data_IF_882333077120
#
_entry.id   IF_882333077120
#
_cell.length_a   1.000
_cell.length_b   1.000
_cell.length_c   1.000
_cell.angle_alpha   90.00
_cell.angle_beta   90.00
_cell.angle_gamma   90.00
#
_symmetry.space_group_name_H-M   'P 1'
#
loop_
_entity.id
_entity.type
_entity.pdbx_description
1 polymer ?
#
# COMPACT_ATOMS: atom_id res chain seq x y z
N UNK A 1 -12.30 15.04 19.04
CA UNK A 1 -11.23 15.05 17.91
C UNK A 1 -11.87 13.64 17.23
N UNK A 2 -12.37 12.98 15.96
CA UNK A 2 -13.01 12.25 15.61
C UNK A 2 -11.69 11.09 14.47
N UNK A 3 -12.18 9.66 14.58
CA UNK A 3 -11.55 9.53 13.76
C UNK A 3 -11.77 10.08 11.89
N UNK A 4 -11.40 9.95 11.22
CA UNK A 4 -12.22 10.54 9.65
C UNK A 4 -11.99 9.35 8.78
N UNK A 5 -11.68 8.06 8.78
CA UNK A 5 -12.09 7.05 8.48
C UNK A 5 -13.96 6.80 7.94
N UNK A 6 -14.73 7.83 8.94
CA UNK A 6 -16.00 7.63 8.18
C UNK A 6 -16.18 8.06 6.58
N UNK A 7 -17.27 7.82 5.88
CA UNK A 7 -17.92 7.87 5.09
C UNK A 7 -18.20 9.65 4.58
N UNK A 8 -18.45 10.51 3.79
CA UNK A 8 -19.00 11.19 3.93
C UNK A 8 -20.30 11.79 4.39
N UNK A 9 -20.45 12.74 5.12
CA UNK A 9 -21.77 12.99 5.45
C UNK A 9 -22.61 11.82 6.28
N UNK A 10 -21.76 10.77 7.09
CA UNK A 10 -21.97 9.78 7.73
C UNK A 10 -23.27 9.74 9.08
N UNK A 11 -23.25 11.20 9.08
CA UNK A 11 -24.51 11.34 10.00
C UNK A 11 -25.77 11.75 9.30
N UNK A 12 -25.68 11.62 8.05
CA UNK A 12 -26.89 11.96 7.14
C UNK A 12 -27.61 10.79 7.04
N UNK A 13 -27.25 9.81 6.91
CA UNK A 13 -27.18 8.08 6.48
C UNK A 13 -28.09 7.38 8.23
N UNK A 14 -28.49 7.86 8.75
CA UNK A 14 -28.76 7.38 10.31
C UNK A 14 -30.09 7.93 10.67
N UNK A 15 -31.37 7.35 10.70
CA UNK A 15 -32.49 7.22 11.29
C UNK A 15 -32.52 6.97 12.87
N UNK A 16 -31.43 6.41 13.42
CA UNK A 16 -31.13 6.11 14.98
C UNK A 16 -31.46 6.82 16.12
N UNK A 17 -31.67 8.08 16.28
CA UNK A 17 -31.47 9.14 16.61
C UNK A 17 -32.95 9.94 17.01
N UNK A 18 -33.00 10.83 17.91
CA UNK A 18 -34.44 11.78 18.08
C UNK A 18 -34.26 13.09 17.54
N UNK A 19 -32.53 13.54 16.81
CA UNK A 19 -31.92 14.55 16.45
C UNK A 19 -32.71 14.94 14.40
N UNK A 20 -32.82 16.06 14.41
CA UNK A 20 -32.96 16.04 12.68
C UNK A 20 -31.74 16.26 12.20
N UNK A 21 -31.52 16.23 11.13
CA UNK A 21 -30.49 16.72 9.62
C UNK A 21 -29.37 17.84 10.26
N UNK A 22 -30.54 18.61 10.20
CA UNK A 22 -29.88 20.18 10.97
C UNK A 22 -29.02 20.36 12.12
N UNK A 23 -30.06 19.52 13.04
CA UNK A 23 -29.37 19.67 14.16
C UNK A 23 -28.08 19.16 14.00
N UNK A 24 -27.69 18.09 13.92
CA UNK A 24 -26.33 17.24 13.41
C UNK A 24 -25.23 17.83 12.61
N UNK A 25 -25.87 18.99 11.80
CA UNK A 25 -25.39 18.93 10.74
C UNK A 25 -24.58 20.36 11.59
N UNK A 26 -25.35 21.02 12.25
CA UNK A 26 -25.24 21.99 13.13
C UNK A 26 -24.33 21.65 14.26
N UNK A 27 -24.36 20.45 15.34
CA UNK A 27 -23.35 19.85 16.53
C UNK A 27 -22.46 19.66 15.38
N UNK A 28 -21.88 19.54 14.80
CA UNK A 28 -20.57 18.72 13.65
C UNK A 28 -20.11 20.48 13.17
N UNK A 29 -20.36 21.13 13.17
CA UNK A 29 -19.77 22.37 12.39
C UNK A 29 -18.62 22.69 13.76
N UNK A 30 -17.26 22.86 12.54
CA UNK A 30 -15.74 23.16 13.47
C UNK A 30 -15.19 21.95 13.86
N UNK A 31 -15.47 20.52 13.90
CA UNK A 31 -15.05 19.69 14.20
C UNK A 31 -14.35 19.34 13.64
N UNK A 32 -12.67 18.46 13.84
CA UNK A 32 -11.71 18.11 13.09
C UNK A 32 -11.22 16.47 13.28
N UNK A 33 -11.29 15.69 12.36
CA UNK A 33 -10.69 14.57 12.23
C UNK A 33 -9.58 14.36 11.90
N UNK A 34 -9.00 13.38 12.37
CA UNK A 34 -7.73 12.75 11.85
C UNK A 34 -7.87 11.35 11.14
N UNK A 35 -7.29 10.92 9.76
CA UNK A 35 -7.04 10.26 8.94
C UNK A 35 -5.52 9.68 8.70
N UNK A 36 -5.32 8.42 8.93
CA UNK A 36 -4.16 8.41 7.88
C UNK A 36 -4.25 9.24 6.29
N UNK A 37 -3.14 9.58 6.07
CA UNK A 37 -3.12 10.27 4.38
C UNK A 37 -3.33 8.29 3.83
N UNK A 38 -3.58 7.78 3.21
CA UNK A 38 -3.79 6.74 2.17
C UNK A 38 -3.63 7.67 0.79
N UNK A 39 -2.37 8.03 0.47
CA UNK A 39 -1.96 8.87 -0.84
C UNK A 39 -2.56 8.94 -1.75
N UNK A 40 -2.74 10.14 -2.22
CA UNK A 40 -3.65 9.91 -3.53
C UNK A 40 -2.96 11.99 -3.65
N UNK A 41 -2.03 12.39 -2.83
CA UNK A 41 -1.78 13.99 -2.78
C UNK A 41 0.16 14.04 -2.49
N UNK A 42 0.69 13.33 -2.37
CA UNK A 42 1.70 13.22 -1.62
C UNK A 42 3.39 13.32 -2.51
N UNK A 43 3.13 13.35 -3.86
CA UNK A 43 4.25 13.26 -4.91
C UNK A 43 3.60 13.66 -6.23
N UNK A 44 2.97 14.77 -6.24
CA UNK A 44 2.97 15.19 -7.40
C UNK A 44 4.61 15.35 -8.28
N UNK A 45 4.89 14.88 -9.19
CA UNK A 45 6.16 14.70 -10.10
C UNK A 45 7.20 13.89 -9.47
N UNK A 46 6.66 13.17 -8.49
CA UNK A 46 8.01 12.10 -8.21
C UNK A 46 7.36 10.85 -8.88
N UNK A 47 8.60 10.14 -9.95
CA UNK A 47 8.20 9.04 -10.41
C UNK A 47 8.49 7.85 -9.38
N UNK A 48 7.49 6.95 -8.98
CA UNK A 48 7.60 5.60 -8.51
C UNK A 48 8.93 4.59 -9.35
N UNK A 49 9.47 3.63 -8.46
CA UNK A 49 10.16 2.54 -8.82
C UNK A 49 9.50 2.21 -10.24
N UNK A 50 7.95 2.32 -10.27
CA UNK A 50 7.49 1.58 -11.30
C UNK A 50 7.43 2.52 -12.95
N UNK A 51 7.80 3.58 -12.38
CA UNK A 51 7.78 4.89 -13.57
C UNK A 51 6.64 5.68 -13.44
N UNK A 52 5.72 5.60 -12.84
CA UNK A 52 4.36 6.26 -12.57
C UNK A 52 4.37 7.13 -11.33
N UNK A 53 4.14 8.06 -11.99
CA UNK A 53 3.82 9.42 -10.75
C UNK A 53 2.53 8.97 -9.90
N UNK A 54 1.70 9.48 -9.14
CA UNK A 54 0.34 8.70 -8.22
C UNK A 54 -0.39 9.41 -9.34
N UNK A 55 -0.27 10.57 -10.00
CA UNK A 55 -1.11 11.21 -11.32
C UNK A 55 -1.48 10.14 -12.13
N UNK A 56 -0.33 9.39 -13.06
CA UNK A 56 -0.37 7.84 -13.93
C UNK A 56 -0.64 7.04 -13.67
N UNK A 57 -0.56 7.00 -12.27
CA UNK A 57 -1.67 5.58 -11.76
C UNK A 57 -2.98 5.78 -11.45
N UNK A 58 -3.29 7.15 -10.88
CA UNK A 58 -5.22 6.98 -10.61
C UNK A 58 -5.37 7.28 -12.43
N UNK A 59 -4.59 7.69 -13.52
CA UNK A 59 -4.73 7.42 -14.70
C UNK A 59 -5.27 6.14 -15.16
N UNK A 60 -4.09 5.41 -14.99
CA UNK A 60 -4.20 4.02 -15.76
C UNK A 60 -5.46 2.95 -14.73
N UNK A 61 -5.25 3.44 -13.66
CA UNK A 61 -6.63 2.77 -12.56
C UNK A 61 -7.80 3.07 -13.53
N UNK A 62 -8.40 4.08 -13.86
CA UNK A 62 -9.36 4.50 -14.63
C UNK A 62 -9.92 3.55 -16.11
N UNK A 63 -8.61 3.69 -16.61
CA UNK A 63 -8.22 3.15 -17.72
C UNK A 63 -8.54 1.55 -17.96
N UNK A 64 -8.28 1.13 -17.00
CA UNK A 64 -8.33 -0.46 -16.33
C UNK A 64 -9.62 -1.03 -15.68
N UNK A 65 -10.55 -0.50 -16.17
CA UNK A 65 -11.67 -0.59 -15.50
C UNK A 65 -11.82 -0.40 -14.10
N UNK A 66 -10.65 0.68 -13.58
CA UNK A 66 -11.34 0.90 -11.49
C UNK A 66 -12.67 1.34 -11.56
N UNK A 67 -12.69 1.10 -10.16
CA UNK A 67 -14.21 1.59 -10.08
C UNK A 67 -14.38 3.22 -9.32
N UNK A 68 -15.46 4.15 -9.52
CA UNK A 68 -14.79 5.35 -9.19
C UNK A 68 -16.03 5.03 -7.75
N UNK A 69 -15.97 5.97 -6.64
CA UNK A 69 -14.62 6.19 -6.21
C UNK A 69 -13.16 5.16 -6.09
N UNK A 70 -12.00 5.72 -6.33
CA UNK A 70 -11.15 5.19 -5.82
C UNK A 70 -11.01 4.24 -4.80
N UNK A 71 -10.61 3.08 -4.81
CA UNK A 71 -10.47 2.79 -3.42
C UNK A 71 -9.06 3.17 -2.48
N UNK A 72 -9.48 3.49 -1.44
CA UNK A 72 -8.32 4.14 -0.65
C UNK A 72 -6.74 3.49 -0.42
N UNK A 73 -7.11 1.85 -0.66
CA UNK A 73 -6.17 1.33 -0.73
C UNK A 73 -5.55 0.78 -1.95
N UNK A 74 -5.60 0.95 -3.29
CA UNK A 74 -5.25 1.09 -4.28
C UNK A 74 -3.79 0.96 -4.90
N UNK A 75 -3.25 2.07 -4.46
CA UNK A 75 -2.00 2.74 -4.37
C UNK A 75 -0.91 1.72 -2.99
N UNK A 76 -1.20 1.28 -1.82
CA UNK A 76 -0.98 0.46 -1.09
C UNK A 76 -0.96 -0.75 -1.69
N UNK A 77 -1.78 -1.55 -2.50
CA UNK A 77 -1.92 -2.72 -2.94
C UNK A 77 -1.13 -2.43 -4.03
N UNK A 78 -0.80 -1.17 -4.95
CA UNK A 78 0.27 -2.10 -5.81
C UNK A 78 1.53 -1.76 -5.76
N UNK A 79 1.50 -0.93 -4.74
CA UNK A 79 3.27 -1.16 -3.79
C UNK A 79 3.73 -2.01 -3.10
N UNK A 80 2.55 -3.08 -2.40
CA UNK A 80 3.05 -3.98 -2.20
C UNK A 80 3.52 -4.65 -3.26
N UNK A 81 2.91 -5.07 -4.19
CA UNK A 81 3.05 -5.79 -5.29
C UNK A 81 5.06 -5.55 -5.75
N UNK A 82 4.98 -4.88 -5.76
CA UNK A 82 6.41 -4.45 -5.93
C UNK A 82 7.44 -4.46 -4.80
N UNK A 83 7.00 -4.36 -3.41
CA UNK A 83 7.96 -4.89 -2.40
C UNK A 83 7.97 -6.50 -2.62
N UNK A 84 7.05 -7.24 -3.05
CA UNK A 84 7.08 -8.75 -3.23
C UNK A 84 8.50 -9.17 -4.15
N UNK A 85 7.86 -8.06 -5.33
CA UNK A 85 9.02 -8.64 -6.49
C UNK A 85 10.40 -8.00 -6.18
N UNK A 86 10.81 -6.83 -5.67
CA UNK A 86 12.46 -6.55 -5.16
C UNK A 86 12.71 -7.75 -4.60
N UNK A 87 11.78 -7.63 -3.29
CA UNK A 87 12.03 -8.91 -2.46
C UNK A 87 12.59 -10.19 -2.82
N UNK A 88 11.62 -10.65 -3.81
CA UNK A 88 12.03 -11.73 -4.71
C UNK A 88 13.47 -11.95 -5.39
N UNK A 89 13.55 -10.63 -5.86
CA UNK A 89 15.01 -10.12 -6.73
C UNK A 89 15.77 -10.16 -5.89
N UNK A 90 16.01 -9.78 -4.97
CA UNK A 90 16.80 -9.43 -3.58
C UNK A 90 17.53 -10.75 -3.08
N UNK A 91 16.68 -11.91 -3.04
CA UNK A 91 17.05 -12.59 -2.35
C UNK A 91 17.42 -13.69 -3.61
N UNK A 92 17.03 -13.94 -4.43
CA UNK A 92 17.30 -14.70 -5.57
C UNK A 92 19.07 -13.93 -5.78
N UNK A 93 19.22 -12.45 -6.08
CA UNK A 93 20.51 -12.38 -6.60
C UNK A 93 21.80 -12.40 -5.15
N UNK A 94 21.37 -11.97 -4.22
CA UNK A 94 22.08 -12.69 -3.01
C UNK A 94 22.12 -14.27 -2.91
N UNK A 95 21.45 -15.12 -3.17
CA UNK A 95 21.79 -16.25 -2.98
C UNK A 95 22.92 -16.86 -4.89
N UNK A 96 22.23 -16.05 -5.39
CA UNK A 96 23.41 -16.42 -7.06
C UNK A 96 25.04 -15.36 -6.53
N UNK A 97 25.04 -14.77 -6.13
CA UNK A 97 26.33 -13.83 -5.78
C UNK A 97 27.21 -14.59 -3.96
N UNK A 98 26.20 -14.80 -3.48
CA UNK A 98 26.53 -15.45 -1.92
C UNK A 98 26.88 -16.93 -1.87
N UNK A 99 26.85 -17.75 -3.48
CA UNK A 99 27.20 -18.89 -3.83
C UNK A 99 28.69 -19.53 -4.27
N UNK A 100 29.03 -20.47 -2.64
CA UNK A 100 30.38 -21.05 -2.93
C UNK A 100 29.54 -22.52 -2.84
N UNK A 101 27.85 -22.73 -2.98
CA UNK A 101 27.51 -23.81 -2.89
C UNK A 101 27.02 -24.14 -4.26
N UNK A 102 27.69 -25.74 -4.41
CA UNK A 102 27.68 -26.53 -5.78
C UNK A 102 26.31 -27.01 -6.21
N UNK A 103 25.16 -26.84 -5.29
CA UNK A 103 23.51 -27.59 -5.62
C UNK A 103 23.14 -26.28 -6.22
N UNK A 104 22.92 -26.49 -7.68
CA UNK A 104 21.90 -24.94 -8.04
C UNK A 104 20.69 -25.27 -7.50
N UNK A 105 20.22 -26.46 -7.03
CA UNK A 105 18.35 -26.23 -6.33
C UNK A 105 18.44 -25.63 -5.14
N UNK A 106 19.28 -24.66 -4.65
CA UNK A 106 19.21 -23.94 -3.61
C UNK A 106 19.01 -22.60 -4.08
N UNK A 107 19.34 -22.37 -4.93
CA UNK A 107 19.20 -20.94 -5.90
C UNK A 107 17.92 -20.81 -6.29
N UNK A 108 16.79 -21.76 -6.64
CA UNK A 108 15.52 -22.16 -7.36
C UNK A 108 14.41 -21.78 -6.65
N UNK A 109 13.81 -20.91 -6.89
CA UNK A 109 12.68 -20.34 -6.10
C UNK A 109 10.97 -21.78 -6.26
N UNK A 110 11.43 -22.24 -7.34
CA UNK A 110 10.85 -23.46 -7.94
C UNK A 110 10.73 -24.72 -6.94
N UNK A 111 11.87 -24.90 -5.89
CA UNK A 111 11.70 -26.09 -4.99
C UNK A 111 11.65 -25.62 -3.39
N UNK A 112 10.69 -24.68 -3.41
CA UNK A 112 10.18 -24.18 -1.82
C UNK A 112 9.12 -25.32 -1.52
N UNK A 113 9.54 -25.62 -0.63
CA UNK A 113 8.61 -26.64 0.10
C UNK A 113 7.93 -25.79 1.66
N UNK A 114 6.97 -26.02 1.84
CA UNK A 114 6.51 -25.09 3.21
C UNK A 114 7.14 -25.68 4.35
N UNK A 115 7.61 -27.16 4.69
CA UNK A 115 7.77 -27.21 5.51
C UNK A 115 9.52 -27.27 5.95
N UNK A 116 10.10 -26.90 5.06
CA UNK A 116 11.47 -26.50 5.06
C UNK A 116 12.05 -25.14 4.65
N UNK A 117 10.90 -24.52 4.22
CA UNK A 117 10.55 -23.35 4.24
C UNK A 117 11.35 -22.20 4.72
N UNK A 118 11.56 -22.74 6.47
CA UNK A 118 11.80 -21.41 7.27
C UNK A 118 12.53 -20.56 7.20
N UNK A 119 13.60 -21.23 6.19
CA UNK A 119 15.13 -20.26 6.27
C UNK A 119 14.56 -19.15 5.11
N UNK A 120 14.02 -19.79 3.92
CA UNK A 120 13.55 -18.71 2.37
C UNK A 120 12.32 -17.67 3.26
N UNK A 121 11.25 -18.32 4.81
CA UNK A 121 10.67 -17.20 4.70
C UNK A 121 11.45 -16.07 5.69
N UNK A 122 12.29 -16.37 6.52
CA UNK A 122 12.90 -15.32 7.12
C UNK A 122 13.99 -14.48 6.49
N UNK A 123 14.38 -15.11 5.33
CA UNK A 123 15.10 -14.67 4.62
C UNK A 123 13.90 -13.32 4.08
N UNK A 124 13.36 -13.62 3.45
CA UNK A 124 12.27 -12.45 3.19
C UNK A 124 12.13 -11.70 4.07
N UNK A 125 11.58 -12.11 5.28
CA UNK A 125 11.37 -11.34 6.13
C UNK A 125 12.68 -10.23 6.34
N UNK A 126 13.68 -10.53 6.64
CA UNK A 126 15.11 -9.78 6.87
C UNK A 126 14.98 -8.69 5.23
N UNK A 127 15.16 -9.86 4.16
CA UNK A 127 14.67 -8.73 2.93
C UNK A 127 13.66 -7.41 3.01
N UNK A 128 13.04 -7.51 3.60
CA UNK A 128 11.76 -6.99 3.48
C UNK A 128 11.69 -5.75 4.80
N UNK A 129 12.46 -5.79 5.89
CA UNK A 129 13.11 -5.13 6.95
C UNK A 129 13.88 -3.89 6.52
N UNK A 130 14.51 -4.23 5.44
CA UNK A 130 15.57 -3.17 4.96
C UNK A 130 15.34 -2.68 3.37
N UNK A 131 14.32 -3.21 2.90
CA UNK A 131 13.84 -2.84 1.97
C UNK A 131 13.30 -1.18 1.50
N UNK A 132 14.10 -0.34 1.17
CA UNK A 132 13.85 0.98 0.57
C UNK A 132 12.97 1.40 -1.12
N UNK A 133 12.27 1.75 -1.14
CA UNK A 133 12.09 2.31 -2.56
C UNK A 133 10.60 3.43 -2.41
N UNK A 134 10.77 4.29 -3.38
CA UNK A 134 9.98 4.96 -3.73
C UNK A 134 8.48 4.59 -4.36
N UNK A 135 7.50 4.16 -3.88
CA UNK A 135 6.40 4.10 -4.19
C UNK A 135 5.19 5.07 -4.75
N UNK A 136 4.07 4.42 -4.85
CA UNK A 136 3.11 5.31 -5.64
C UNK A 136 2.24 5.86 -4.27
N UNK A 137 2.30 5.07 -3.15
CA UNK A 137 1.69 5.61 -1.76
C UNK A 137 2.63 6.58 -1.02
N UNK A 138 3.43 7.19 -1.54
CA UNK A 138 4.05 7.72 -1.07
C UNK A 138 4.08 9.13 -0.08
N UNK A 139 3.50 9.25 1.09
CA UNK A 139 3.64 10.55 1.60
C UNK A 139 4.23 11.63 1.79
N UNK A 140 4.24 13.02 1.13
CA UNK A 140 5.04 13.54 1.02
C UNK A 140 5.91 14.33 2.58
N UNK A 141 7.41 13.77 2.59
CA UNK A 141 7.55 14.53 4.07
C UNK A 141 7.16 16.02 4.44
N UNK A 142 6.46 16.60 5.44
CA UNK A 142 6.45 17.78 5.75
C UNK A 142 7.71 18.40 6.07
#
# INVERSE_FOLDING_TARGET
>A
MLNGGYTPEWWRAKNDTNCSEDQLTEALQGYFTVASINALSGSMGMRSIGGLTTEDFIEEYFQNNGTAPISPHATNTYDAIWTIALTLKSVVEEKINGSDSDDPKDVHLEHFQYESGSNLSKQFLETIDKLEFVGVSVSSPS
#
